data_IF_391420084250
#
_entry.id   IF_391420084250
#
_cell.length_a   1.000
_cell.length_b   1.000
_cell.length_c   1.000
_cell.angle_alpha   90.00
_cell.angle_beta   90.00
_cell.angle_gamma   90.00
#
_symmetry.space_group_name_H-M   'P 1'
#
loop_
_entity.id
_entity.type
_entity.pdbx_description
1 polymer ?
#
# COMPACT_ATOMS: atom_id res chain seq x y z
N UNK A 1 -8.47 0.41 -3.10
CA UNK A 1 -7.83 1.53 -3.92
C UNK A 1 -6.27 1.49 -4.51
N UNK A 2 -6.24 1.48 -5.92
CA UNK A 2 -5.08 1.49 -6.94
C UNK A 2 -5.04 0.01 -7.60
N UNK A 3 -6.09 -0.49 -7.78
CA UNK A 3 -6.43 -1.50 -8.66
C UNK A 3 -6.23 -1.62 -9.70
N UNK A 4 -5.77 -0.79 -10.85
CA UNK A 4 -5.11 -0.85 -11.79
C UNK A 4 -3.56 -1.06 -12.23
N UNK A 5 -2.87 -1.80 -11.02
CA UNK A 5 -1.45 -2.23 -11.47
C UNK A 5 -1.37 -2.97 -10.49
N UNK A 6 -0.02 -3.84 -10.33
CA UNK A 6 0.47 -4.66 -9.20
C UNK A 6 -0.35 -5.64 -8.83
N UNK A 7 -0.20 -5.38 -6.72
CA UNK A 7 -1.14 -6.31 -5.97
C UNK A 7 -2.51 -6.14 -6.30
N UNK A 8 -3.35 -4.50 -5.82
CA UNK A 8 -4.45 -4.11 -6.17
C UNK A 8 -4.98 -4.67 -7.52
N UNK A 9 -4.29 -4.88 -9.13
CA UNK A 9 -4.61 -5.45 -10.09
C UNK A 9 -5.04 -7.18 -9.45
N UNK A 10 -4.23 -7.48 -9.18
CA UNK A 10 -4.01 -9.35 -8.92
C UNK A 10 -5.33 -9.78 -7.82
N UNK A 11 -5.14 -8.49 -6.66
CA UNK A 11 -6.23 -8.84 -5.90
C UNK A 11 -7.85 -8.83 -6.47
N UNK A 12 -7.85 -7.48 -7.35
CA UNK A 12 -9.58 -7.47 -8.15
C UNK A 12 -9.63 -8.60 -9.01
N UNK A 13 -8.44 -9.26 -9.77
CA UNK A 13 -9.43 -9.95 -10.74
C UNK A 13 -9.27 -11.16 -9.82
N UNK A 14 -8.70 -11.39 -8.54
CA UNK A 14 -9.29 -12.66 -8.24
C UNK A 14 -10.34 -12.83 -7.12
N UNK A 15 -10.73 -11.75 -6.28
CA UNK A 15 -12.26 -11.27 -6.00
C UNK A 15 -13.36 -11.33 -7.07
N UNK A 16 -12.75 -10.81 -8.48
CA UNK A 16 -14.10 -10.79 -9.53
C UNK A 16 -14.23 -12.75 -9.54
N UNK A 17 -12.83 -13.25 -9.90
CA UNK A 17 -13.42 -14.76 -10.31
C UNK A 17 -13.83 -15.60 -8.89
N UNK A 18 -13.99 -14.76 -8.25
CA UNK A 18 -14.98 -15.57 -6.76
C UNK A 18 -16.63 -15.37 -7.01
N UNK A 19 -16.61 -14.11 -7.98
CA UNK A 19 -17.92 -13.68 -7.86
C UNK A 19 -18.49 -12.37 -7.05
N UNK A 20 -17.18 -11.91 -6.68
CA UNK A 20 -17.33 -10.76 -5.77
C UNK A 20 -17.51 -9.38 -6.27
N UNK A 21 -18.55 -8.65 -6.32
CA UNK A 21 -18.40 -7.14 -6.82
C UNK A 21 -17.53 -6.37 -6.47
N UNK A 22 -16.57 -6.09 -7.42
CA UNK A 22 -15.57 -5.26 -6.86
C UNK A 22 -15.46 -3.94 -7.48
N UNK A 23 -14.84 -3.07 -6.78
CA UNK A 23 -15.28 -1.24 -7.38
C UNK A 23 -13.42 -1.37 -7.35
N UNK A 24 -13.15 -0.38 -8.51
CA UNK A 24 -11.67 -0.08 -8.82
C UNK A 24 -11.81 1.67 -8.43
N UNK A 25 -11.13 2.24 -7.41
CA UNK A 25 -10.93 3.32 -7.48
C UNK A 25 -9.69 3.63 -7.46
N UNK A 26 -8.89 4.39 -8.48
CA UNK A 26 -7.35 4.86 -9.28
C UNK A 26 -7.69 5.28 -10.27
N UNK A 27 -6.13 6.33 -10.35
CA UNK A 27 -5.84 6.93 -11.57
C UNK A 27 -6.62 6.49 -13.21
N UNK A 28 -6.17 5.04 -13.10
CA UNK A 28 -6.70 4.52 -14.59
C UNK A 28 -7.72 3.53 -13.76
N UNK A 29 -8.59 3.96 -12.90
CA UNK A 29 -9.74 3.16 -12.56
C UNK A 29 -10.67 2.85 -13.50
N UNK A 30 -11.57 1.33 -13.86
CA UNK A 30 -12.46 1.31 -14.44
C UNK A 30 -13.40 1.57 -14.43
N UNK A 31 -14.14 1.52 -12.75
CA UNK A 31 -14.99 1.77 -12.02
C UNK A 31 -15.09 3.27 -11.64
N UNK A 32 -13.75 3.91 -10.93
CA UNK A 32 -13.59 5.37 -10.81
C UNK A 32 -11.95 5.56 -10.96
N UNK A 33 -11.88 6.90 -12.02
CA UNK A 33 -10.72 7.56 -12.49
C UNK A 33 -10.80 8.42 -11.41
N UNK A 34 -9.91 8.07 -10.19
CA UNK A 34 -9.38 9.26 -8.84
C UNK A 34 -8.06 9.13 -8.19
N UNK A 35 -7.84 10.06 -8.18
CA UNK A 35 -6.76 10.56 -7.27
C UNK A 35 -6.57 10.70 -5.90
N UNK A 36 -6.51 9.05 -5.00
CA UNK A 36 -6.45 9.23 -4.03
C UNK A 36 -5.65 10.18 -2.75
N UNK A 37 -4.81 10.69 -3.35
CA UNK A 37 -4.42 12.07 -2.77
C UNK A 37 -4.87 13.44 -3.52
N UNK A 38 -5.96 13.13 -3.86
CA UNK A 38 -6.98 14.25 -3.80
C UNK A 38 -8.00 13.86 -2.94
N UNK A 39 -8.17 14.42 -1.59
CA UNK A 39 -9.21 14.19 -0.34
C UNK A 39 -10.64 14.50 -1.27
N UNK A 40 -10.93 15.96 -1.79
CA UNK A 40 -12.11 15.61 -2.42
C UNK A 40 -12.87 14.92 -3.54
N UNK A 41 -11.64 14.67 -4.34
CA UNK A 41 -12.12 13.79 -5.35
C UNK A 41 -12.44 12.39 -4.44
N UNK A 42 -11.85 11.77 -3.66
CA UNK A 42 -11.48 10.66 -2.86
C UNK A 42 -12.86 10.92 -2.30
N UNK A 43 -13.46 11.57 -1.54
CA UNK A 43 -14.99 11.89 -1.03
C UNK A 43 -16.08 11.60 -1.71
N UNK A 44 -16.08 12.49 -2.88
CA UNK A 44 -17.09 12.40 -4.23
C UNK A 44 -17.16 11.00 -4.36
N UNK A 45 -16.01 9.92 -4.63
CA UNK A 45 -16.17 9.16 -5.09
C UNK A 45 -16.70 7.85 -4.18
N UNK A 46 -16.43 8.22 -2.91
CA UNK A 46 -17.26 7.37 -1.77
C UNK A 46 -18.70 8.35 -1.74
N UNK A 47 -18.96 8.94 -2.03
CA UNK A 47 -19.87 9.36 -1.40
C UNK A 47 -20.90 8.22 -2.54
N UNK A 48 -20.77 8.45 -3.43
CA UNK A 48 -20.94 7.86 -4.78
C UNK A 48 -20.96 6.27 -4.86
N UNK A 49 -20.29 5.84 -4.26
CA UNK A 49 -20.43 4.40 -3.65
C UNK A 49 -21.33 3.91 -2.50
N UNK A 50 -21.31 5.10 -1.75
CA UNK A 50 -22.92 5.05 -0.87
C UNK A 50 -24.00 4.82 -1.40
N UNK A 51 -24.19 6.10 -2.45
CA UNK A 51 -25.68 6.10 -2.94
C UNK A 51 -25.77 4.64 -4.20
N UNK A 52 -24.55 4.12 -4.63
CA UNK A 52 -25.28 3.29 -5.51
C UNK A 52 -24.91 1.74 -4.93
N UNK A 53 -23.98 1.70 -3.90
CA UNK A 53 -24.21 0.09 -3.28
C UNK A 53 -24.45 -0.25 -1.63
N UNK A 54 -24.74 1.64 -1.04
CA UNK A 54 -24.80 1.56 0.45
C UNK A 54 -24.05 0.63 1.50
N UNK A 55 -23.37 -0.52 1.41
CA UNK A 55 -22.35 -0.48 2.34
C UNK A 55 -21.00 -1.27 1.71
N UNK A 56 -19.95 -1.20 2.39
CA UNK A 56 -18.43 -1.65 1.97
C UNK A 56 -18.18 -2.95 2.93
N UNK A 57 -18.06 -4.17 2.31
CA UNK A 57 -17.63 -5.67 3.00
C UNK A 57 -16.16 -5.72 3.34
N UNK A 58 -15.26 -5.05 2.71
CA UNK A 58 -13.93 -5.05 1.96
C UNK A 58 -13.41 -3.80 1.73
N UNK A 59 -12.49 -3.28 2.12
CA UNK A 59 -11.85 -2.53 2.02
C UNK A 59 -10.42 -2.45 1.91
N UNK A 60 -9.99 -2.33 0.66
CA UNK A 60 -8.07 -2.55 0.62
C UNK A 60 -7.67 -1.46 -0.01
N UNK A 61 -6.59 -1.05 0.89
CA UNK A 61 -5.87 0.34 0.17
C UNK A 61 -4.51 0.22 -0.29
N UNK A 62 -4.43 -0.03 -1.55
CA UNK A 62 -3.43 -0.46 -2.06
C UNK A 62 -2.49 0.58 -2.83
N UNK A 63 -2.82 1.43 -3.16
CA UNK A 63 -2.32 2.82 -3.96
C UNK A 63 -1.38 3.21 -3.19
N UNK A 64 -0.28 4.15 -3.82
CA UNK A 64 1.03 3.83 -3.23
C UNK A 64 1.79 4.20 -4.72
N UNK A 65 3.23 5.22 -3.99
CA UNK A 65 4.19 4.92 -5.51
C UNK A 65 5.61 5.48 -4.27
N UNK A 66 6.63 5.10 -4.81
CA UNK A 66 8.22 5.43 -4.00
C UNK A 66 8.76 6.22 -4.87
N UNK A 67 9.28 7.61 -4.17
CA UNK A 67 10.70 8.84 -4.41
C UNK A 67 11.72 7.60 -4.28
N UNK A 68 12.65 7.64 -4.71
CA UNK A 68 14.22 7.37 -4.48
C UNK A 68 14.97 8.34 -5.12
N UNK A 69 15.95 8.75 -4.03
CA UNK A 69 17.01 9.75 -4.53
C UNK A 69 17.79 10.43 -2.84
N UNK A 70 18.68 11.15 -2.84
CA UNK A 70 19.52 11.80 -1.66
C UNK A 70 18.64 12.69 -1.41
N UNK A 71 18.19 12.55 0.30
CA UNK A 71 17.33 13.75 0.48
C UNK A 71 17.03 14.50 0.71
N UNK A 72 18.21 15.83 0.52
CA UNK A 72 18.43 16.76 0.57
C UNK A 72 18.22 17.24 -1.12
N UNK A 73 18.39 16.29 -2.48
CA UNK A 73 17.85 16.65 -3.44
C UNK A 73 16.83 16.41 -3.76
N UNK A 74 15.88 15.90 -2.87
CA UNK A 74 14.22 15.43 -3.18
C UNK A 74 13.46 17.00 -3.08
N UNK A 75 12.70 17.27 -4.39
CA UNK A 75 12.22 18.37 -3.45
C UNK A 75 10.78 18.18 -2.63
N UNK A 76 10.69 19.04 -2.17
CA UNK A 76 9.64 19.41 -1.03
C UNK A 76 8.10 18.82 -1.46
N UNK A 77 7.75 19.07 -2.87
CA UNK A 77 6.26 19.06 -3.04
C UNK A 77 6.26 17.63 -3.25
N UNK A 78 7.42 16.78 -4.09
CA UNK A 78 7.72 15.44 -4.40
C UNK A 78 7.33 14.96 -3.16
N UNK A 79 7.88 14.99 -1.82
CA UNK A 79 7.98 14.72 -0.70
C UNK A 79 6.57 14.51 -0.40
N UNK A 80 5.76 15.49 -0.31
CA UNK A 80 4.51 15.76 0.57
C UNK A 80 3.74 14.97 -0.99
N UNK A 81 3.75 15.07 -1.92
CA UNK A 81 2.97 14.33 -3.29
C UNK A 81 2.73 13.03 -2.46
N UNK A 82 4.00 12.25 -2.29
CA UNK A 82 3.97 10.87 -1.85
C UNK A 82 3.21 10.81 -0.65
N UNK A 83 3.49 11.44 0.41
CA UNK A 83 2.09 11.40 1.88
C UNK A 83 0.92 11.76 1.78
N UNK A 84 0.51 12.32 0.48
CA UNK A 84 -0.51 12.67 0.22
C UNK A 84 -1.32 11.03 -0.27
N UNK A 85 -0.03 10.54 -1.11
CA UNK A 85 -1.01 9.23 -1.98
C UNK A 85 -0.45 8.44 -0.97
N UNK A 86 0.27 8.18 -0.42
CA UNK A 86 0.54 6.70 0.47
C UNK A 86 -0.24 6.87 1.45
N UNK A 87 -0.13 8.33 2.13
CA UNK A 87 -0.90 8.21 3.94
C UNK A 87 -1.95 8.84 3.79
N UNK A 88 -1.94 9.95 3.32
CA UNK A 88 -3.34 10.90 3.50
C UNK A 88 -4.51 9.88 2.45
N UNK A 89 -4.27 9.23 1.43
CA UNK A 89 -5.17 8.53 0.27
C UNK A 89 -5.23 7.27 1.17
N UNK A 90 -4.81 6.40 1.97
CA UNK A 90 -4.81 5.16 2.70
C UNK A 90 -5.92 5.90 4.18
N UNK A 91 -5.33 6.90 4.89
CA UNK A 91 -6.33 7.15 5.92
C UNK A 91 -7.51 7.89 5.17
N UNK A 92 -7.87 8.75 4.43
CA UNK A 92 -9.02 9.25 3.84
C UNK A 92 -10.02 8.17 3.29
N UNK A 93 -9.58 7.11 2.63
CA UNK A 93 -10.47 5.95 1.91
C UNK A 93 -10.92 5.22 3.63
N UNK A 94 -9.85 5.03 4.59
CA UNK A 94 -10.36 4.48 5.72
C UNK A 94 -11.37 5.14 6.61
N UNK A 95 -11.39 6.42 6.01
CA UNK A 95 -11.99 7.53 7.06
C UNK A 95 -13.83 7.46 6.19
N UNK A 96 -13.49 7.18 5.47
CA UNK A 96 -14.74 7.62 4.22
C UNK A 96 -15.88 6.10 4.10
N UNK A 97 -14.74 5.35 4.07
CA UNK A 97 -15.25 3.51 4.21
C UNK A 97 -15.92 3.31 5.81
N UNK A 98 -15.54 3.64 7.18
CA UNK A 98 -16.02 2.76 7.77
C UNK A 98 -17.32 3.18 8.29
N UNK A 99 -17.69 4.53 7.61
CA UNK A 99 -19.64 4.64 8.33
C UNK A 99 -20.17 3.92 7.21
N UNK A 100 -19.72 3.16 6.45
CA UNK A 100 -20.52 2.28 4.99
C UNK A 100 -20.04 1.15 5.69
N UNK A 101 -19.40 0.47 6.70
CA UNK A 101 -19.16 -0.93 7.19
C UNK A 101 -19.85 -1.61 7.98
N UNK A 102 -20.35 -2.62 7.77
CA UNK A 102 -21.08 -3.52 9.06
C UNK A 102 -20.47 -4.51 9.49
N UNK A 103 -20.80 -5.24 11.08
CA UNK A 103 -20.38 -6.13 11.78
C UNK A 103 -19.65 -7.50 10.47
N UNK A 104 -18.90 -7.45 10.88
CA UNK A 104 -17.25 -8.44 10.74
C UNK A 104 -17.05 -8.34 8.83
N UNK A 105 -17.20 -6.70 8.53
CA UNK A 105 -16.63 -5.66 7.31
C UNK A 105 -14.86 -5.92 7.62
N UNK A 106 -14.24 -5.90 6.89
CA UNK A 106 -12.26 -5.91 6.78
C UNK A 106 -11.73 -4.22 6.04
N UNK A 107 -10.89 -4.01 6.37
CA UNK A 107 -10.16 -3.27 6.63
C UNK A 107 -8.27 -3.87 6.36
N UNK A 108 -8.31 -4.01 4.61
CA UNK A 108 -6.73 -4.14 4.35
C UNK A 108 -6.06 -3.36 4.30
N UNK A 109 -4.91 -3.03 4.88
CA UNK A 109 -4.04 -2.04 4.46
C UNK A 109 -2.34 -2.88 3.99
N UNK A 110 -2.46 -2.24 2.43
CA UNK A 110 -0.98 -2.41 2.04
C UNK A 110 0.20 -1.57 2.09
N UNK A 111 1.19 -1.42 2.84
CA UNK A 111 2.08 -1.25 3.67
C UNK A 111 3.36 -1.64 2.64
N UNK A 112 3.88 -1.89 3.61
CA UNK A 112 5.68 -2.26 2.82
C UNK A 112 6.71 -2.96 4.23
N UNK A 113 7.70 -3.87 3.66
CA UNK A 113 8.63 -4.35 4.94
C UNK A 113 9.50 -2.88 4.93
N UNK A 114 9.66 -1.89 4.01
CA UNK A 114 10.04 -0.60 4.22
C UNK A 114 9.91 0.09 5.24
N UNK A 115 8.63 -0.10 5.63
CA UNK A 115 8.24 0.58 7.31
C UNK A 115 8.95 -0.39 8.24
N UNK A 116 9.02 -1.29 8.19
CA UNK A 116 10.01 -1.85 9.53
C UNK A 116 11.27 -1.93 9.40
N UNK A 117 11.81 -2.12 7.82
CA UNK A 117 13.12 -1.81 7.64
C UNK A 117 13.84 -1.01 6.69
N UNK A 118 14.01 0.21 7.23
CA UNK A 118 14.70 1.18 6.20
C UNK A 118 15.69 1.12 5.05
N UNK A 119 15.35 1.69 4.29
CA UNK A 119 16.36 1.29 3.21
C UNK A 119 17.10 2.98 2.65
N UNK A 120 18.44 3.02 2.53
CA UNK A 120 18.90 4.21 2.00
C UNK A 120 18.21 4.78 0.80
N UNK A 121 18.09 6.34 0.66
CA UNK A 121 17.83 6.63 -0.53
C UNK A 121 16.18 6.69 -0.55
N UNK A 122 15.92 6.60 0.32
CA UNK A 122 14.20 6.46 0.13
C UNK A 122 13.22 6.51 1.41
N UNK A 123 14.26 7.40 2.03
CA UNK A 123 13.68 7.88 3.17
C UNK A 123 12.05 8.35 3.48
N UNK A 124 11.61 9.28 2.62
CA UNK A 124 10.19 9.41 2.40
C UNK A 124 9.19 8.35 2.14
N UNK A 125 9.32 7.30 1.18
CA UNK A 125 9.33 6.54 1.48
C UNK A 125 8.55 5.41 2.47
N UNK A 126 9.69 5.46 2.78
CA UNK A 126 10.11 4.60 4.37
C UNK A 126 9.07 5.19 5.50
N UNK A 127 8.98 6.39 5.83
CA UNK A 127 8.36 7.04 6.34
C UNK A 127 6.67 6.84 6.11
N UNK A 128 6.88 6.94 5.29
CA UNK A 128 4.92 6.99 4.40
C UNK A 128 4.41 5.84 4.89
N UNK A 129 5.47 4.62 4.75
CA UNK A 129 5.28 3.44 4.81
C UNK A 129 4.83 2.93 6.20
N UNK A 130 6.05 3.82 7.20
CA UNK A 130 5.80 3.53 8.56
C UNK A 130 4.55 3.86 9.15
N UNK A 131 4.39 5.29 8.73
CA UNK A 131 2.89 6.17 9.13
C UNK A 131 1.87 5.31 8.88
N UNK A 132 1.79 4.69 7.74
CA UNK A 132 0.58 3.79 7.36
C UNK A 132 0.39 2.73 8.25
N UNK A 133 2.04 1.85 8.51
CA UNK A 133 1.45 0.85 9.30
C UNK A 133 1.11 1.29 10.65
N UNK A 134 1.80 2.35 11.40
CA UNK A 134 1.11 2.48 12.73
C UNK A 134 -0.75 2.90 12.55
N UNK A 135 -0.47 3.55 11.47
CA UNK A 135 -1.80 4.02 11.66
C UNK A 135 -3.10 3.38 11.21
N UNK A 136 -2.72 2.01 10.83
CA UNK A 136 -3.67 0.92 11.15
C UNK A 136 -3.42 0.05 11.89
N UNK A 137 -1.91 0.28 12.99
CA UNK A 137 -2.21 -0.70 14.31
C UNK A 137 -3.28 0.42 14.84
N UNK A 138 -3.28 1.60 15.35
CA UNK A 138 -4.13 2.21 15.90
C UNK A 138 -5.82 1.94 15.56
N UNK A 139 -6.05 2.28 14.39
CA UNK A 139 -7.55 1.83 13.87
C UNK A 139 -7.55 0.82 14.12
N UNK A 140 -6.91 -0.52 14.19
CA UNK A 140 -7.79 -1.95 14.64
C UNK A 140 -8.23 -1.64 16.06
N UNK A 141 -6.79 -1.63 17.46
CA UNK A 141 -7.68 -0.37 18.51
C UNK A 141 -8.87 0.06 18.79
N UNK A 142 -8.73 0.98 17.57
CA UNK A 142 -10.01 2.30 18.02
C UNK A 142 -11.29 1.12 17.53
N UNK A 143 -11.60 0.42 16.35
CA UNK A 143 -12.67 -0.55 16.01
C UNK A 143 -12.70 -1.65 16.78
N UNK A 144 -11.86 -2.33 17.55
CA UNK A 144 -11.97 -3.41 18.28
C UNK A 144 -13.27 -3.74 18.97
N UNK A 145 -13.88 -2.87 18.97
CA UNK A 145 -15.20 -3.25 19.68
C UNK A 145 -16.96 -3.21 18.68
N UNK A 146 -16.23 -3.31 17.16
CA UNK A 146 -17.05 -2.44 16.08
C UNK A 146 -17.30 -4.05 15.64
N UNK A 147 -16.93 -5.00 15.42
CA UNK A 147 -16.29 -6.31 14.45
C UNK A 147 -15.77 -5.87 13.32
N UNK A 148 -14.90 -4.74 13.26
CA UNK A 148 -14.41 -4.59 11.69
C UNK A 148 -13.15 -4.80 12.09
N UNK A 149 -12.41 -5.76 11.48
CA UNK A 149 -11.14 -6.19 11.45
C UNK A 149 -10.34 -5.53 10.55
N UNK A 150 -9.15 -4.94 11.31
CA UNK A 150 -8.21 -4.03 10.92
C UNK A 150 -6.61 -4.91 10.17
N UNK A 151 -6.25 -4.38 9.15
CA UNK A 151 -4.63 -5.29 9.38
C UNK A 151 -3.69 -4.20 8.89
N UNK A 152 -2.86 -4.52 8.59
CA UNK A 152 -1.75 -3.85 7.92
C UNK A 152 -1.14 -5.24 7.15
N UNK A 153 -0.58 -5.30 5.87
CA UNK A 153 0.31 -6.01 5.26
C UNK A 153 1.19 -5.86 4.61
N UNK A 154 2.37 -5.86 5.36
CA UNK A 154 3.94 -5.38 5.08
C UNK A 154 4.20 -6.38 3.71
N UNK A 155 4.32 -6.25 2.30
CA UNK A 155 4.91 -7.24 1.29
C UNK A 155 6.51 -6.54 1.14
N UNK A 156 7.56 -8.21 1.69
CA UNK A 156 8.67 -7.46 0.50
C UNK A 156 9.13 -7.58 -0.63
N UNK A 157 10.06 -7.18 -1.09
CA UNK A 157 10.33 -7.02 -2.66
C UNK A 157 9.07 -7.39 -3.48
N UNK A 158 8.84 -7.37 -4.26
CA UNK A 158 7.85 -8.45 -4.82
C UNK A 158 8.02 -7.78 -6.89
N UNK A 159 8.22 -9.13 -7.79
CA UNK A 159 8.13 -8.49 -8.96
C UNK A 159 7.00 -8.35 -10.07
N UNK A 160 6.84 -6.91 -9.63
CA UNK A 160 5.39 -6.08 -10.12
C UNK A 160 6.72 -4.67 -10.94
N UNK A 161 5.38 -3.85 -11.71
CA UNK A 161 6.19 -2.72 -12.36
C UNK A 161 6.03 -1.39 -11.05
N UNK A 162 5.81 -1.90 -9.29
CA UNK A 162 5.78 -0.78 -9.05
C UNK A 162 7.57 0.24 -8.92
N UNK A 163 8.44 -1.08 -8.99
CA UNK A 163 9.99 -0.13 -9.34
C UNK A 163 10.13 0.36 -10.33
N UNK A 164 9.77 0.26 -12.03
CA UNK A 164 9.72 0.78 -12.89
C UNK A 164 8.70 2.21 -12.74
N UNK A 165 7.60 2.19 -12.16
CA UNK A 165 6.96 3.69 -11.52
C UNK A 165 7.32 4.31 -10.86
N UNK A 166 8.50 3.87 -9.90
CA UNK A 166 8.91 4.88 -8.95
C UNK A 166 9.51 5.55 -9.36
N UNK A 167 9.56 6.84 -8.76
CA UNK A 167 10.56 8.24 -9.51
C UNK A 167 11.45 7.86 -8.67
N UNK A 168 12.46 7.84 -9.79
CA UNK A 168 13.84 8.31 -9.25
C UNK A 168 15.37 9.25 -9.00
N UNK A 169 15.11 9.89 -8.73
CA UNK A 169 16.10 11.38 -8.56
C UNK A 169 17.59 10.72 -8.54
N UNK A 170 18.11 10.74 -9.77
CA UNK A 170 19.42 10.21 -9.81
C UNK A 170 20.74 11.33 -9.52
N UNK A 171 20.13 12.33 -9.43
CA UNK A 171 21.04 13.81 -9.08
C UNK A 171 21.41 12.79 -7.87
N UNK A 172 23.22 13.42 -7.70
CA UNK A 172 24.21 13.66 -6.97
C UNK A 172 25.36 14.49 -6.39
N UNK A 173 25.42 14.54 -5.85
CA UNK A 173 26.21 15.56 -5.44
C UNK A 173 27.73 14.99 -5.19
N UNK A 174 29.17 15.34 -4.81
CA UNK A 174 30.26 14.94 -4.31
C UNK A 174 30.22 13.83 -2.95
N UNK A 175 29.66 14.30 -2.51
CA UNK A 175 28.69 13.39 -0.75
C UNK A 175 28.70 11.86 -1.33
N UNK A 176 27.64 11.61 -2.44
CA UNK A 176 27.14 10.12 -2.35
C UNK A 176 27.87 9.84 -3.58
N UNK A 177 28.28 10.35 -4.23
CA UNK A 177 29.29 10.11 -5.91
C UNK A 177 28.07 8.53 -6.48
N UNK A 178 28.38 7.77 -6.82
CA UNK A 178 27.77 6.60 -7.36
C UNK A 178 26.98 5.80 -6.37
N UNK A 179 26.54 6.04 -4.92
CA UNK A 179 25.77 5.81 -4.04
C UNK A 179 24.47 5.90 -4.41
N UNK A 180 23.65 6.83 -5.14
CA UNK A 180 22.34 6.89 -5.21
C UNK A 180 21.91 5.95 -6.24
N UNK A 181 23.01 5.97 -7.01
CA UNK A 181 22.61 5.15 -8.48
C UNK A 181 22.30 3.77 -8.24
N UNK A 182 23.27 3.16 -7.20
CA UNK A 182 23.80 1.95 -6.69
C UNK A 182 22.61 1.60 -5.83
N UNK A 183 21.59 2.01 -5.03
CA UNK A 183 20.90 1.67 -4.34
C UNK A 183 19.54 1.60 -5.11
N UNK A 184 19.54 2.52 -6.04
CA UNK A 184 18.38 2.46 -7.03
C UNK A 184 18.19 1.92 -8.36
N UNK A 185 19.02 1.18 -8.66
CA UNK A 185 19.03 0.55 -9.73
C UNK A 185 19.13 -1.14 -9.35
N UNK A 186 18.24 -1.46 -9.67
CA UNK A 186 17.82 -3.16 -9.74
C UNK A 186 19.01 -4.06 -10.20
N UNK A 187 19.72 -4.70 -9.84
CA UNK A 187 20.87 -5.64 -10.19
C UNK A 187 20.15 -7.11 -10.71
N UNK A 188 20.34 -7.82 -11.41
CA UNK A 188 20.42 -9.18 -11.94
C UNK A 188 20.12 -9.99 -10.47
N UNK A 189 20.95 -9.72 -9.31
CA UNK A 189 20.84 -10.74 -8.78
C UNK A 189 19.77 -10.30 -7.39
N UNK A 190 19.29 -8.98 -7.60
CA UNK A 190 18.32 -8.81 -6.99
C UNK A 190 16.88 -9.07 -7.99
N UNK A 191 16.57 -8.77 -8.80
CA UNK A 191 15.36 -9.00 -9.70
C UNK A 191 15.27 -10.35 -9.59
N UNK A 192 16.39 -11.36 -9.90
CA UNK A 192 15.95 -13.11 -8.91
C UNK A 192 15.36 -13.34 -7.70
N UNK A 193 15.69 -12.52 -7.06
CA UNK A 193 14.99 -12.72 -5.50
C UNK A 193 13.86 -12.54 -5.46
N UNK A 194 13.49 -11.39 -6.15
CA UNK A 194 12.11 -11.38 -6.07
C UNK A 194 10.96 -12.32 -6.07
N UNK A 195 9.93 -12.21 -4.92
CA UNK A 195 8.70 -12.57 -4.74
C UNK A 195 8.09 -12.32 -6.16
N UNK A 196 7.58 -13.58 -6.31
CA UNK A 196 6.55 -13.99 -7.54
C UNK A 196 5.11 -13.28 -7.07
N UNK A 197 4.85 -12.22 -7.81
CA UNK A 197 3.25 -11.25 -7.67
C UNK A 197 2.16 -12.84 -7.10
N UNK A 198 2.52 -13.93 -7.63
CA UNK A 198 1.08 -15.15 -7.71
C UNK A 198 1.00 -15.45 -6.27
N UNK A 199 2.26 -15.53 -6.10
CA UNK A 199 2.76 -15.94 -4.29
C UNK A 199 2.43 -14.90 -3.20
N UNK A 200 2.93 -13.76 -3.57
CA UNK A 200 2.45 -12.53 -2.80
C UNK A 200 0.62 -12.39 -2.50
N UNK A 201 -0.08 -12.31 -3.93
CA UNK A 201 -1.19 -12.60 -3.83
C UNK A 201 -1.86 -13.64 -2.98
N UNK A 202 -1.47 -14.80 -3.24
CA UNK A 202 -2.11 -16.09 -2.57
C UNK A 202 -2.34 -15.71 -0.74
N UNK A 203 -0.73 -15.51 -0.39
CA UNK A 203 -0.58 -15.41 0.86
C UNK A 203 -1.90 -13.79 1.64
N UNK A 204 -1.92 -13.24 0.71
CA UNK A 204 -2.13 -12.35 1.14
C UNK A 204 -4.42 -12.61 0.91
N UNK A 205 -4.54 -13.14 0.21
CA UNK A 205 -5.68 -13.49 -0.23
C UNK A 205 -6.17 -14.28 0.90
N UNK A 206 -5.12 -15.51 1.40
CA UNK A 206 -5.25 -16.65 2.56
C UNK A 206 -5.48 -15.60 3.66
N UNK A 207 -4.66 -14.20 3.89
CA UNK A 207 -5.00 -13.67 5.14
C UNK A 207 -6.43 -12.88 5.42
N UNK A 208 -6.52 -12.30 3.79
CA UNK A 208 -7.74 -11.68 3.96
C UNK A 208 -9.00 -12.80 4.33
N UNK A 209 -9.19 -14.29 3.89
CA UNK A 209 -10.19 -14.74 4.08
C UNK A 209 -10.13 -15.09 5.54
N UNK A 210 -9.16 -14.79 6.58
CA UNK A 210 -9.40 -14.96 7.76
C UNK A 210 -10.49 -14.39 8.49
N UNK A 211 -11.38 -15.02 9.82
CA UNK A 211 -12.26 -14.30 10.32
C UNK A 211 -11.45 -12.95 11.28
N UNK A 212 -10.74 -13.55 12.03
CA UNK A 212 -9.56 -12.71 12.74
C UNK A 212 -8.57 -12.61 12.15
N UNK A 213 -8.20 -10.65 12.06
CA UNK A 213 -6.84 -10.63 12.01
C UNK A 213 -5.56 -10.23 13.06
N UNK A 214 -4.39 -10.38 12.73
CA UNK A 214 -3.31 -9.90 13.45
C UNK A 214 -3.35 -8.70 13.33
N UNK A 215 -2.67 -8.01 14.29
CA UNK A 215 -2.11 -6.50 13.89
C UNK A 215 -1.30 -5.78 12.39
N UNK A 216 -0.50 -6.93 12.05
CA UNK A 216 0.30 -6.99 11.30
C UNK A 216 0.74 -8.01 10.44
N UNK A 217 1.08 -8.49 8.76
CA UNK A 217 1.29 -9.40 8.52
C UNK A 217 3.02 -9.01 7.22
N UNK A 218 3.67 -10.31 7.62
CA UNK A 218 4.56 -9.57 6.58
C UNK A 218 4.85 -10.59 5.78
N UNK A 219 5.35 -10.42 4.27
CA UNK A 219 5.07 -11.62 3.18
C UNK A 219 6.13 -11.34 2.56
N UNK A 220 6.97 -12.66 2.88
CA UNK A 220 8.43 -13.31 2.11
C UNK A 220 9.37 -13.18 3.66
N UNK A 221 10.09 -14.78 3.25
CA UNK A 221 10.53 -15.18 4.64
C UNK A 221 11.65 -15.11 4.70
N UNK A 222 12.28 -14.37 4.29
CA UNK A 222 13.37 -13.24 4.96
C UNK A 222 13.54 -12.40 5.39
N UNK A 223 11.99 -11.73 5.30
CA UNK A 223 11.86 -10.58 6.74
C UNK A 223 11.63 -10.59 7.70
N UNK A 224 10.67 -11.89 7.61
CA UNK A 224 10.60 -12.70 9.09
C UNK A 224 11.29 -12.75 9.78
N UNK A 225 12.84 -13.45 9.44
CA UNK A 225 13.87 -13.49 9.85
C UNK A 225 14.77 -12.28 10.42
N UNK A 226 14.38 -11.29 9.81
CA UNK A 226 14.79 -10.00 9.87
C UNK A 226 14.21 -9.42 10.99
N UNK A 227 13.02 -9.72 10.56
CA UNK A 227 11.97 -9.17 12.04
C UNK A 227 12.03 -9.85 13.51
N UNK A 228 12.72 -11.04 13.54
CA UNK A 228 13.11 -11.84 14.63
C UNK A 228 14.31 -11.35 15.27
N UNK A 229 15.34 -10.46 14.64
CA UNK A 229 16.85 -10.03 15.21
C UNK A 229 16.56 -8.43 15.01
N UNK A 230 15.30 -8.03 15.29
CA UNK A 230 15.24 -6.35 15.43
C UNK A 230 15.06 -5.74 16.89
#
# INVERSE_FOLDING_TARGET
TGASSGIGKGLKEAFEKKGDKVIDISRNGRDYKCDVGDEKSLKAVFDDIYLNYGNIDILITCAGYGVSGAIELIDEEEAKRQFDVNFFGTSNACKYAIPMMKRKSKIVIISSATALFPLPFKAYYCASKSAVDSFAQSLKMELSKTDIEVTSICPGDIKTNFTNNRIKLYETNERYGKSVELSTKPTEKTEKRRMPLSYALKKIMKIIEQDKFKPQYIIGRQYHLFYFFK
#
